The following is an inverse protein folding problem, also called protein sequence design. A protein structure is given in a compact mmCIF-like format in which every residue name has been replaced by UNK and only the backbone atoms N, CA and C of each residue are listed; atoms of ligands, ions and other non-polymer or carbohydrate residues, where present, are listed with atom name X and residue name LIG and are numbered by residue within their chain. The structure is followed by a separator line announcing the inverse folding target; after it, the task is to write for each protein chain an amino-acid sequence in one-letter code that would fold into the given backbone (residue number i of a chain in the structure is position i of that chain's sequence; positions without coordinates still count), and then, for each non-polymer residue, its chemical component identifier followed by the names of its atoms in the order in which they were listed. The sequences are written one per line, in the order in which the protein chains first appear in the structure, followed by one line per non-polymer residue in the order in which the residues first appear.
data_IF_374061347568
#
_entry.id   IF_374061347568
#
_cell.length_a   1.000
_cell.length_b   1.000
_cell.length_c   1.000
_cell.angle_alpha   90.00
_cell.angle_beta   90.00
_cell.angle_gamma   90.00
#
_symmetry.space_group_name_H-M   'P 1'
#
loop_
_entity.id
_entity.type
_entity.pdbx_description
1 polymer ?
#
# COMPACT_ATOMS: atom_id res chain seq x y z
N UNK A 1 -16.60 1.00 -15.50
CA UNK A 1 -15.13 0.35 -15.89
C UNK A 1 -15.49 -1.48 -16.14
N UNK A 2 -14.30 -1.68 -17.31
CA UNK A 2 -14.40 -3.13 -17.05
C UNK A 2 -13.64 -4.31 -15.91
N UNK A 3 -14.02 -5.08 -15.73
CA UNK A 3 -13.34 -5.61 -14.35
C UNK A 3 -11.86 -6.04 -14.64
N UNK A 4 -11.49 -6.22 -16.04
CA UNK A 4 -10.17 -6.54 -16.17
C UNK A 4 -9.25 -5.13 -15.84
N UNK A 5 -9.99 -3.97 -16.91
CA UNK A 5 -9.38 -2.38 -16.04
C UNK A 5 -9.20 -2.64 -14.56
N UNK A 6 -10.20 -2.64 -14.19
CA UNK A 6 -10.35 -2.52 -12.46
C UNK A 6 -9.06 -2.60 -11.72
N UNK A 7 -9.04 -4.17 -11.79
CA UNK A 7 -8.36 -5.57 -11.33
C UNK A 7 -6.95 -5.39 -11.72
N UNK A 8 -6.42 -5.17 -12.94
CA UNK A 8 -5.30 -5.17 -13.66
C UNK A 8 -4.45 -3.36 -13.21
N UNK A 9 -5.45 -2.42 -13.35
CA UNK A 9 -5.03 -1.14 -12.40
C UNK A 9 -4.34 -1.22 -11.23
N UNK A 10 -5.09 -2.26 -10.43
CA UNK A 10 -4.80 -2.81 -8.87
C UNK A 10 -3.38 -3.36 -8.49
N UNK A 11 -3.20 -4.21 -9.48
CA UNK A 11 -2.19 -5.09 -9.69
C UNK A 11 -0.80 -4.41 -9.72
N UNK A 12 -0.97 -3.62 -11.02
CA UNK A 12 0.02 -2.56 -11.19
C UNK A 12 0.12 -1.87 -10.40
N UNK A 13 -0.43 -0.87 -9.31
CA UNK A 13 -0.22 -0.49 -8.80
C UNK A 13 0.22 -0.52 -7.27
N UNK A 14 -0.14 -1.94 -7.00
CA UNK A 14 0.34 -2.55 -6.21
C UNK A 14 2.40 -2.64 -6.32
N UNK A 15 2.20 -3.10 -7.40
CA UNK A 15 3.52 -3.45 -7.43
C UNK A 15 4.52 -2.65 -7.68
N UNK A 16 3.77 -1.39 -8.24
CA UNK A 16 4.92 0.16 -8.48
C UNK A 16 4.69 0.72 -7.02
N UNK A 17 3.94 0.56 -6.59
CA UNK A 17 3.68 1.26 -4.63
C UNK A 17 4.81 0.13 -3.91
N UNK A 18 4.96 -1.39 -4.15
CA UNK A 18 6.38 -2.12 -3.44
C UNK A 18 7.72 -1.48 -3.60
N UNK A 19 8.01 -1.29 -4.97
CA UNK A 19 9.43 -1.01 -5.63
C UNK A 19 10.14 0.33 -4.86
N UNK A 20 8.91 1.49 -5.11
CA UNK A 20 8.94 2.43 -4.67
C UNK A 20 9.28 3.14 -3.28
N UNK A 21 8.10 2.36 -2.58
CA UNK A 21 7.99 2.88 -1.47
C UNK A 21 8.16 1.79 -0.24
N UNK A 22 9.14 0.87 -0.44
CA UNK A 22 9.26 -0.30 0.43
C UNK A 22 10.59 0.83 1.78
N UNK A 23 11.79 1.15 1.00
CA UNK A 23 12.48 1.65 1.87
C UNK A 23 12.37 3.14 2.00
N UNK A 24 11.40 3.57 2.08
CA UNK A 24 11.19 5.01 2.57
C UNK A 24 9.50 5.02 3.28
N UNK A 25 9.31 4.88 4.69
CA UNK A 25 8.32 4.30 5.56
C UNK A 25 7.67 5.84 5.27
N UNK A 26 8.28 7.12 5.70
CA UNK A 26 7.59 8.14 6.06
C UNK A 26 6.52 8.44 4.89
N UNK A 27 7.13 8.10 3.61
CA UNK A 27 6.20 8.01 2.04
C UNK A 27 5.01 7.00 2.16
N UNK A 28 5.16 5.75 2.75
CA UNK A 28 4.51 4.73 3.21
C UNK A 28 3.02 4.98 3.96
N UNK A 29 3.73 5.51 5.23
CA UNK A 29 2.11 6.34 6.05
C UNK A 29 1.80 7.04 5.43
N UNK A 30 2.32 8.18 4.63
CA UNK A 30 1.16 9.02 4.31
C UNK A 30 0.60 8.54 2.78
N UNK A 31 1.10 7.84 2.09
CA UNK A 31 0.22 7.39 1.01
C UNK A 31 -0.43 6.05 1.97
N UNK A 32 -0.42 5.42 3.03
CA UNK A 32 -1.47 4.89 3.86
C UNK A 32 -2.78 5.44 4.07
N UNK A 33 -2.56 6.71 4.92
CA UNK A 33 -3.36 7.90 5.56
C UNK A 33 -4.26 8.10 4.36
N UNK A 34 -3.72 8.98 3.25
CA UNK A 34 -4.28 9.29 1.94
C UNK A 34 -5.15 8.43 1.29
N UNK A 35 -4.51 7.35 0.85
CA UNK A 35 -5.48 6.28 0.44
C UNK A 35 -6.32 5.39 0.96
N UNK A 36 -6.53 5.34 2.24
CA UNK A 36 -7.85 4.89 4.15
C UNK A 36 -8.39 6.61 3.11
N UNK A 37 -7.92 7.16 3.73
CA UNK A 37 -9.04 8.58 3.39
C UNK A 37 -9.78 8.35 2.54
N UNK A 38 -9.09 8.34 1.13
CA UNK A 38 -9.87 8.54 0.34
C UNK A 38 -10.91 7.56 -0.61
N UNK A 39 -10.79 6.08 0.09
CA UNK A 39 -11.35 4.75 -0.16
C UNK A 39 -12.77 5.56 0.94
N UNK A 40 -12.44 6.12 1.78
CA UNK A 40 -13.62 6.49 3.16
C UNK A 40 -14.55 7.38 2.17
N UNK A 41 -14.02 8.30 1.70
CA UNK A 41 -14.84 9.52 1.27
C UNK A 41 -15.35 9.83 0.12
N UNK A 42 -14.77 8.80 -1.04
CA UNK A 42 -15.01 8.20 -2.44
C UNK A 42 -15.42 6.87 -2.88
N UNK A 43 -15.44 6.07 -1.65
CA UNK A 43 -15.64 4.24 -1.86
C UNK A 43 -14.46 3.94 -2.74
N UNK A 44 -15.25 2.49 -3.46
CA UNK A 44 -14.22 1.82 -3.86
C UNK A 44 -13.62 2.08 -5.16
N UNK A 45 -12.37 2.33 -5.08
CA UNK A 45 -11.16 2.86 -6.12
C UNK A 45 -9.91 1.74 -5.92
N UNK A 46 -9.70 0.83 -7.19
CA UNK A 46 -9.16 -0.49 -6.95
C UNK A 46 -7.51 0.16 -6.97
N UNK A 47 -7.24 1.64 -7.33
CA UNK A 47 -5.96 1.58 -7.10
C UNK A 47 -5.64 2.39 -5.86
N UNK A 48 -7.00 2.56 -5.22
CA UNK A 48 -6.60 3.15 -3.64
C UNK A 48 -6.57 2.41 -2.53
N UNK A 49 -7.17 1.38 -3.34
CA UNK A 49 -7.50 0.11 -2.34
C UNK A 49 -6.41 -0.74 -2.65
N UNK A 50 -5.24 -0.78 -3.79
CA UNK A 50 -4.01 -0.94 -3.83
C UNK A 50 -2.77 -0.58 -2.85
N UNK A 51 -3.41 0.77 -3.03
CA UNK A 51 -2.10 1.41 -2.52
C UNK A 51 -2.26 1.37 -0.85
N UNK A 52 -3.49 1.45 -0.14
CA UNK A 52 -3.36 1.21 1.33
C UNK A 52 -3.00 -0.33 1.59
N UNK A 53 -3.40 -1.34 0.95
CA UNK A 53 -3.01 -2.91 0.75
C UNK A 53 -1.63 -2.69 1.23
N UNK A 54 -0.71 -2.32 0.12
CA UNK A 54 0.78 -2.48 0.10
C UNK A 54 1.48 -1.46 0.84
N UNK A 55 0.93 -0.21 0.78
CA UNK A 55 1.85 0.30 1.92
C UNK A 55 1.41 -0.30 3.82
N UNK A 56 0.22 -0.94 4.01
CA UNK A 56 0.32 -1.34 5.23
C UNK A 56 1.01 -2.50 5.39
N UNK A 57 1.58 -3.55 4.16
CA UNK A 57 2.37 -4.50 4.11
C UNK A 57 3.78 -4.21 4.62
N UNK A 58 4.25 -3.20 3.68
CA UNK A 58 5.42 -2.51 3.86
C UNK A 58 5.58 -1.75 5.59
N UNK A 59 4.26 -1.45 5.98
CA UNK A 59 4.56 -0.39 7.89
C UNK A 59 4.88 -1.59 8.44
N UNK A 60 3.51 -2.82 7.93
CA UNK A 60 3.81 -4.65 8.84
C UNK A 60 4.87 -5.01 8.91
N UNK A 61 5.50 -5.50 8.05
CA UNK A 61 6.72 -5.84 8.09
C UNK A 61 8.21 -4.72 8.70
N UNK A 62 7.79 -3.84 8.47
CA UNK A 62 8.87 -2.73 9.06
C UNK A 62 8.90 -2.79 10.48
N UNK A 63 7.39 -3.16 10.75
CA UNK A 63 7.18 -2.83 12.46
C UNK A 63 7.54 -4.16 13.14
N UNK A 64 7.41 -5.55 12.07
CA UNK A 64 7.81 -6.87 12.63
C UNK A 64 9.49 -7.00 12.71
N UNK A 65 10.12 -6.32 11.71
CA UNK A 65 11.30 -6.11 11.78
C UNK A 65 11.75 -4.91 13.22
N UNK A 66 11.28 -4.67 13.68
CA UNK A 66 11.46 -3.77 14.80
C UNK A 66 11.23 -4.63 16.27
N UNK A 67 10.46 -5.39 16.03
CA UNK A 67 9.36 -6.05 17.25
C UNK A 67 10.27 -7.36 17.87
N UNK A 68 10.51 -8.18 16.46
CA UNK A 68 11.55 -9.34 16.46
C UNK A 68 12.40 -8.79 15.99
N UNK A 69 13.96 -8.37 15.87
CA UNK A 69 15.31 -7.74 15.34
C UNK A 69 15.76 -9.35 15.43
N UNK A 70 16.17 -10.31 14.13
CA UNK A 70 16.54 -11.29 13.61
C UNK A 70 18.27 -10.70 14.30
N UNK A 71 18.76 -11.19 15.15
CA UNK A 71 20.01 -10.83 15.85
C UNK A 71 20.56 -12.08 15.13
N UNK A 72 21.27 -11.37 13.90
CA UNK A 72 22.74 -12.69 13.45
C UNK A 72 23.53 -13.07 14.51
#
# INVERSE_FOLDING_TARGET
MSIFLSYGSGIVTLILSWFLLKDLIYASICVLIFSSLFLYLYGPNPIAFSLCLCNGWILLNKLVERLFPLND
#
